data_IF_529403907260
#
_entry.id   IF_529403907260
#
_cell.length_a   1.000
_cell.length_b   1.000
_cell.length_c   1.000
_cell.angle_alpha   90.00
_cell.angle_beta   90.00
_cell.angle_gamma   90.00
#
_symmetry.space_group_name_H-M   'P 1'
#
loop_
_entity.id
_entity.type
_entity.pdbx_description
1 polymer ?
#
# COMPACT_ATOMS: atom_id res chain seq x y z
N UNK A 1 61.49 -60.90 -41.36
CA UNK A 1 59.76 -60.83 -41.61
C UNK A 1 59.54 -59.86 -40.33
N UNK A 2 58.81 -58.64 -40.08
CA UNK A 2 58.25 -58.02 -39.30
C UNK A 2 56.47 -57.83 -39.58
N UNK A 3 56.02 -58.06 -38.51
CA UNK A 3 54.28 -58.28 -38.78
C UNK A 3 54.24 -56.84 -37.94
N UNK A 4 53.56 -55.82 -38.78
CA UNK A 4 52.77 -55.22 -38.40
C UNK A 4 51.25 -55.13 -37.76
N UNK A 5 51.18 -55.09 -36.75
CA UNK A 5 49.81 -54.92 -36.51
C UNK A 5 49.18 -53.48 -36.27
N UNK A 6 47.91 -53.42 -36.97
CA UNK A 6 47.42 -52.56 -37.52
C UNK A 6 46.27 -52.45 -35.69
N UNK A 7 46.39 -51.43 -35.23
CA UNK A 7 45.41 -50.90 -34.23
C UNK A 7 44.25 -49.98 -35.00
N UNK A 8 43.01 -50.58 -34.76
CA UNK A 8 41.96 -49.89 -34.81
C UNK A 8 41.42 -49.13 -33.82
N UNK A 9 41.52 -47.76 -34.10
CA UNK A 9 40.75 -47.04 -33.12
C UNK A 9 39.55 -46.31 -32.94
N UNK A 10 38.13 -47.00 -32.35
CA UNK A 10 37.08 -46.53 -32.77
C UNK A 10 36.87 -45.61 -31.99
N UNK A 11 36.32 -44.46 -32.72
CA UNK A 11 35.94 -42.81 -31.91
C UNK A 11 34.68 -43.22 -31.42
N UNK A 12 34.11 -43.26 -30.44
CA UNK A 12 32.95 -42.80 -29.92
C UNK A 12 32.41 -41.75 -29.68
N UNK A 13 31.68 -41.25 -30.76
CA UNK A 13 31.05 -39.93 -30.97
C UNK A 13 29.96 -39.45 -29.78
N UNK A 14 30.15 -39.44 -28.80
CA UNK A 14 29.33 -38.92 -27.87
C UNK A 14 28.21 -37.75 -28.04
N UNK A 15 27.42 -38.08 -28.88
CA UNK A 15 25.96 -36.85 -28.74
C UNK A 15 25.66 -37.03 -27.67
N UNK A 16 26.17 -35.24 -26.88
CA UNK A 16 25.40 -34.71 -25.59
C UNK A 16 24.16 -33.65 -26.90
N UNK A 17 23.14 -34.15 -26.29
CA UNK A 17 21.78 -33.45 -26.36
C UNK A 17 22.10 -32.54 -25.41
N UNK A 18 21.53 -31.23 -26.23
CA UNK A 18 22.10 -29.79 -25.35
C UNK A 18 20.63 -30.18 -24.11
N UNK A 19 21.51 -30.48 -23.18
CA UNK A 19 20.07 -30.01 -21.83
C UNK A 19 19.81 -28.75 -21.60
N UNK A 20 18.45 -28.20 -22.79
CA UNK A 20 18.13 -26.94 -22.40
C UNK A 20 17.61 -27.46 -21.49
N UNK A 21 18.75 -26.34 -20.12
CA UNK A 21 17.75 -25.84 -18.93
C UNK A 21 16.80 -24.74 -19.05
N UNK A 22 15.55 -24.43 -18.62
CA UNK A 22 15.10 -23.76 -18.81
C UNK A 22 15.18 -22.65 -18.55
N UNK A 23 15.69 -21.92 -18.74
CA UNK A 23 16.67 -20.46 -18.00
C UNK A 23 15.27 -20.23 -16.85
N UNK A 24 14.92 -20.06 -15.80
CA UNK A 24 14.39 -19.39 -15.22
C UNK A 24 14.56 -18.15 -15.30
N UNK A 25 13.72 -17.37 -15.97
CA UNK A 25 13.42 -16.43 -16.67
C UNK A 25 13.50 -15.18 -15.29
N UNK A 26 14.45 -14.58 -15.07
CA UNK A 26 14.50 -13.10 -14.00
C UNK A 26 13.54 -12.23 -13.90
N UNK A 27 12.73 -11.85 -12.91
CA UNK A 27 12.20 -10.41 -12.96
C UNK A 27 11.89 -9.79 -14.37
N UNK A 28 11.60 -9.38 -15.05
CA UNK A 28 11.23 -9.14 -16.00
C UNK A 28 10.09 -7.28 -16.03
N UNK A 29 10.22 -6.41 -16.33
CA UNK A 29 9.46 -5.33 -16.16
C UNK A 29 9.73 -4.12 -17.35
N UNK A 30 8.56 -3.71 -17.84
CA UNK A 30 8.73 -2.29 -18.77
C UNK A 30 8.97 -1.55 -18.13
N UNK A 31 9.90 -0.76 -17.94
CA UNK A 31 10.41 1.04 -17.35
C UNK A 31 9.27 1.99 -17.86
N UNK A 32 8.73 2.82 -16.60
CA UNK A 32 8.17 3.46 -16.97
C UNK A 32 8.60 5.33 -16.67
N UNK A 33 8.54 5.74 -17.88
CA UNK A 33 9.30 7.54 -18.04
C UNK A 33 8.06 7.66 -16.64
N UNK A 34 6.74 8.02 -16.96
CA UNK A 34 6.15 8.51 -15.94
C UNK A 34 5.80 8.27 -14.64
N UNK A 35 6.09 7.34 -14.37
CA UNK A 35 6.73 7.02 -12.77
C UNK A 35 7.89 7.54 -12.36
N UNK A 36 8.90 7.67 -13.03
CA UNK A 36 9.91 8.50 -13.08
C UNK A 36 9.60 10.04 -12.40
N UNK A 37 9.09 10.98 -13.50
CA UNK A 37 8.52 11.93 -13.59
C UNK A 37 7.97 12.22 -12.36
N UNK A 38 6.87 11.12 -11.91
CA UNK A 38 5.71 11.51 -10.30
C UNK A 38 6.71 11.44 -9.47
N UNK A 39 8.37 10.36 -9.64
CA UNK A 39 8.90 10.37 -7.71
C UNK A 39 9.27 11.86 -8.07
N UNK A 40 10.17 12.36 -8.99
CA UNK A 40 10.78 13.23 -9.39
C UNK A 40 9.94 14.42 -9.13
N UNK A 41 8.52 15.00 -9.31
CA UNK A 41 7.77 16.31 -8.90
C UNK A 41 7.40 16.42 -7.39
N UNK A 42 7.77 15.54 -6.59
CA UNK A 42 7.28 15.24 -5.13
C UNK A 42 8.62 16.50 -4.84
N UNK A 43 8.07 17.03 -3.48
CA UNK A 43 8.76 18.34 -3.43
C UNK A 43 9.23 17.96 -1.72
N UNK A 44 10.27 18.15 -0.99
CA UNK A 44 10.20 18.07 0.12
C UNK A 44 9.92 19.54 0.64
N UNK A 45 10.25 20.65 0.32
CA UNK A 45 9.73 21.98 0.75
C UNK A 45 8.28 22.60 0.93
N UNK A 46 7.51 21.47 0.05
CA UNK A 46 5.99 21.59 0.17
C UNK A 46 5.52 21.12 1.08
N UNK A 47 6.04 19.51 1.53
CA UNK A 47 5.99 18.98 2.88
C UNK A 47 6.39 19.53 3.73
N UNK A 48 7.30 20.04 3.67
CA UNK A 48 7.46 20.92 5.19
C UNK A 48 6.49 21.92 5.19
N UNK A 49 6.22 23.01 4.43
CA UNK A 49 5.28 24.18 4.27
C UNK A 49 4.20 23.38 5.06
N UNK A 50 3.27 22.65 4.34
CA UNK A 50 1.97 21.52 4.75
C UNK A 50 2.17 21.49 6.58
N UNK A 51 3.38 20.49 6.87
CA UNK A 51 3.48 20.19 8.17
C UNK A 51 3.57 21.44 9.19
N UNK A 52 4.40 22.59 8.56
CA UNK A 52 3.99 23.40 9.67
C UNK A 52 3.10 24.26 9.48
N UNK A 53 2.39 24.13 8.76
CA UNK A 53 0.92 25.13 8.58
C UNK A 53 -0.03 24.01 10.11
N UNK A 54 0.02 22.42 9.68
CA UNK A 54 -0.96 21.97 10.39
C UNK A 54 -0.73 21.90 11.64
N UNK A 55 1.08 22.06 12.50
CA UNK A 55 1.51 22.28 13.61
C UNK A 55 1.12 23.51 14.46
N UNK A 56 0.78 24.24 13.21
CA UNK A 56 0.23 26.04 13.52
C UNK A 56 -1.20 26.11 14.46
N UNK A 57 -1.87 24.67 14.43
CA UNK A 57 -3.03 24.92 14.77
C UNK A 57 -3.30 24.37 16.52
N UNK A 58 -1.63 24.48 17.00
CA UNK A 58 -1.77 24.04 18.35
C UNK A 58 -1.62 22.91 18.74
N UNK A 59 -3.10 22.05 18.31
CA UNK A 59 -3.65 20.64 18.72
C UNK A 59 -4.16 20.74 17.83
N UNK A 60 -4.42 19.05 17.79
CA UNK A 60 -5.66 18.81 16.11
C UNK A 60 -6.39 17.69 16.74
N UNK A 61 -5.96 17.57 18.43
CA UNK A 61 -7.05 16.21 18.79
C UNK A 61 -8.34 16.74 18.19
N UNK A 62 -9.25 14.97 18.28
CA UNK A 62 -10.28 14.58 17.60
C UNK A 62 -11.20 15.54 18.23
N UNK A 63 -11.38 15.52 19.80
CA UNK A 63 -12.20 16.36 20.80
C UNK A 63 -11.88 18.06 21.01
N UNK A 64 -10.86 17.90 19.88
CA UNK A 64 -10.38 19.51 20.14
C UNK A 64 -11.63 20.97 19.86
N UNK A 65 -11.31 21.59 19.82
CA UNK A 65 -12.00 23.12 18.97
C UNK A 65 -11.97 23.21 17.80
N UNK A 66 -13.40 23.23 17.60
CA UNK A 66 -13.95 23.15 16.46
C UNK A 66 -14.37 24.02 15.36
N UNK A 67 -14.72 25.28 15.99
CA UNK A 67 -15.03 26.54 15.52
C UNK A 67 -14.10 27.65 15.43
N UNK A 68 -12.52 27.69 15.74
CA UNK A 68 -11.65 28.65 15.90
C UNK A 68 -11.29 28.18 14.55
N UNK A 69 -11.03 29.37 13.87
CA UNK A 69 -10.27 29.28 12.57
C UNK A 69 -8.46 29.48 12.68
N UNK A 70 -7.65 29.46 13.78
CA UNK A 70 -6.49 29.57 14.13
C UNK A 70 -6.00 27.75 15.52
N UNK A 71 -7.11 27.60 15.50
CA UNK A 71 -6.80 26.42 16.84
C UNK A 71 -7.78 25.35 16.49
N UNK A 72 -7.15 23.72 16.68
CA UNK A 72 -8.04 22.85 17.20
C UNK A 72 -8.48 22.10 15.74
N UNK A 73 -8.55 20.90 15.66
CA UNK A 73 -9.10 19.98 14.43
C UNK A 73 -10.24 20.73 13.49
N UNK A 74 -11.11 21.33 14.23
CA UNK A 74 -12.19 22.48 12.89
C UNK A 74 -10.92 22.93 11.91
N UNK A 75 -10.16 23.84 12.39
CA UNK A 75 -9.32 25.07 11.72
C UNK A 75 -8.50 23.80 10.82
N UNK A 76 -7.89 22.73 11.44
CA UNK A 76 -6.99 21.80 10.31
C UNK A 76 -7.78 21.37 9.53
N UNK A 77 -9.41 21.06 9.54
CA UNK A 77 -9.96 20.14 8.41
C UNK A 77 -10.49 21.18 7.72
N UNK A 78 -10.41 22.50 8.09
CA UNK A 78 -11.12 23.45 7.08
C UNK A 78 -9.55 23.50 6.50
N UNK A 79 -8.51 23.51 6.34
CA UNK A 79 -7.55 24.30 5.46
C UNK A 79 -7.43 22.70 4.41
N UNK A 80 -7.18 21.60 5.28
CA UNK A 80 -7.06 20.40 4.70
C UNK A 80 -7.65 20.65 3.14
N UNK A 81 -9.57 21.02 3.38
CA UNK A 81 -10.58 20.87 2.28
C UNK A 81 -10.15 22.14 1.28
N UNK A 82 -9.56 23.20 1.76
CA UNK A 82 -9.60 24.10 1.01
C UNK A 82 -8.11 23.88 0.45
N UNK A 83 -7.33 23.63 0.83
CA UNK A 83 -6.00 22.58 0.10
C UNK A 83 -6.38 21.82 -1.26
N UNK A 84 -7.01 20.86 -0.71
CA UNK A 84 -7.48 20.14 -1.78
C UNK A 84 -8.16 20.71 -2.80
N UNK A 85 -8.86 21.71 -2.21
CA UNK A 85 -9.83 22.50 -3.48
C UNK A 85 -9.29 23.27 -4.48
N UNK A 86 -7.76 23.44 -4.04
CA UNK A 86 -7.14 24.52 -4.25
C UNK A 86 -6.39 23.83 -5.39
N UNK A 87 -5.59 22.63 -4.69
CA UNK A 87 -5.37 21.46 -6.07
C UNK A 87 -6.35 21.08 -6.59
N UNK A 88 -7.45 20.98 -6.44
CA UNK A 88 -8.66 20.47 -7.55
C UNK A 88 -8.60 21.82 -9.07
N UNK A 89 -8.13 22.75 -8.39
CA UNK A 89 -8.67 23.88 -9.16
C UNK A 89 -7.52 24.16 -9.92
N UNK A 90 -6.22 24.00 -9.34
CA UNK A 90 -4.56 23.65 -10.34
C UNK A 90 -4.75 22.72 -11.34
N UNK A 91 -5.87 21.97 -11.37
CA UNK A 91 -6.37 20.63 -12.38
C UNK A 91 -7.32 21.06 -13.53
N UNK A 92 -8.03 22.04 -13.37
CA UNK A 92 -9.66 22.45 -13.68
C UNK A 92 -10.29 21.52 -13.20
N UNK A 93 -10.54 21.19 -12.18
CA UNK A 93 -11.67 20.65 -11.09
C UNK A 93 -12.05 18.84 -11.37
N UNK A 94 -10.39 18.67 -11.33
CA UNK A 94 -10.00 16.96 -11.72
C UNK A 94 -10.25 16.29 -10.23
N UNK A 95 -10.74 17.14 -9.03
CA UNK A 95 -10.44 16.34 -7.93
C UNK A 95 -12.84 16.62 -6.72
N UNK A 96 -13.19 15.73 -7.10
CA UNK A 96 -14.23 15.69 -5.95
C UNK A 96 -14.20 15.89 -4.06
N UNK A 97 -13.80 16.98 -3.47
CA UNK A 97 -13.66 17.44 -2.28
C UNK A 97 -15.02 17.16 -1.60
N UNK A 98 -14.37 16.48 -0.30
CA UNK A 98 -15.61 15.93 0.24
C UNK A 98 -15.73 15.86 1.55
N UNK A 99 -16.58 16.05 2.97
CA UNK A 99 -16.34 15.68 3.59
C UNK A 99 -17.15 14.30 4.18
N UNK A 100 -16.64 13.31 4.34
CA UNK A 100 -17.13 12.06 5.54
C UNK A 100 -16.97 11.63 6.83
N UNK A 101 -17.99 12.12 7.48
CA UNK A 101 -18.87 12.31 8.63
C UNK A 101 -19.43 11.36 9.47
N UNK A 102 -19.48 10.93 10.66
CA UNK A 102 -20.50 10.36 11.36
C UNK A 102 -20.32 11.11 12.80
N UNK A 103 -21.50 10.78 13.53
CA UNK A 103 -21.40 10.87 15.53
C UNK A 103 -21.21 9.60 15.62
N UNK A 104 -19.96 9.98 16.55
CA UNK A 104 -19.03 8.61 17.72
C UNK A 104 -19.88 9.38 18.90
N UNK A 105 -20.58 8.28 20.26
CA UNK A 105 -20.36 8.73 21.55
C UNK A 105 -20.48 7.26 22.13
N UNK A 106 -20.34 7.19 23.03
CA UNK A 106 -20.48 6.20 24.46
C UNK A 106 -18.86 5.72 24.63
N UNK A 107 -17.68 5.91 23.67
CA UNK A 107 -16.85 4.97 23.19
C UNK A 107 -15.93 5.64 24.35
N UNK A 108 -14.96 4.64 25.26
CA UNK A 108 -14.25 4.74 25.93
C UNK A 108 -12.87 6.11 25.65
N UNK A 109 -12.60 6.85 24.57
CA UNK A 109 -12.58 7.90 24.01
C UNK A 109 -12.84 8.99 23.55
N UNK A 110 -14.25 8.92 23.26
CA UNK A 110 -15.15 9.52 22.82
C UNK A 110 -16.58 9.19 23.28
N UNK A 111 -16.65 9.56 24.84
CA UNK A 111 -17.78 9.41 25.82
C UNK A 111 -19.29 10.46 25.56
N UNK A 112 -19.12 11.39 24.72
CA UNK A 112 -20.01 12.52 24.29
C UNK A 112 -20.27 12.51 22.87
N UNK A 113 -21.57 12.76 22.38
CA UNK A 113 -21.92 13.00 21.21
C UNK A 113 -20.69 13.71 20.41
N UNK A 114 -19.61 13.28 19.49
CA UNK A 114 -18.88 14.06 18.73
C UNK A 114 -19.03 13.62 17.11
N UNK A 115 -19.28 14.53 16.40
CA UNK A 115 -18.48 14.48 15.12
C UNK A 115 -17.20 13.87 14.97
N UNK A 116 -17.26 13.26 14.11
CA UNK A 116 -15.62 12.79 14.02
C UNK A 116 -16.18 13.06 12.07
N UNK A 117 -14.89 14.11 12.03
CA UNK A 117 -15.02 14.18 10.50
C UNK A 117 -13.84 14.87 9.40
N UNK A 118 -13.48 13.55 8.62
CA UNK A 118 -12.55 13.25 8.12
C UNK A 118 -12.53 14.28 6.43
N UNK A 119 -11.74 14.64 5.46
CA UNK A 119 -11.82 15.10 4.80
C UNK A 119 -11.11 14.22 3.49
N UNK A 120 -11.69 13.97 2.23
CA UNK A 120 -11.62 13.08 1.23
C UNK A 120 -11.36 13.96 -0.09
N UNK A 121 -10.30 14.00 -1.06
CA UNK A 121 -10.91 14.26 -2.34
C UNK A 121 -10.50 13.12 -3.26
N UNK A 122 -11.20 13.00 -4.29
CA UNK A 122 -11.48 11.66 -5.35
C UNK A 122 -11.68 11.78 -6.68
N UNK A 123 -10.40 11.48 -7.23
CA UNK A 123 -9.54 11.69 -8.62
C UNK A 123 -10.26 10.77 -9.26
N UNK A 124 -11.74 11.21 -10.33
CA UNK A 124 -12.24 9.91 -10.76
C UNK A 124 -11.40 8.89 -11.87
N UNK A 125 -11.29 8.03 -12.06
CA UNK A 125 -10.92 6.79 -13.21
C UNK A 125 -11.88 7.24 -14.81
N UNK A 126 -10.98 7.14 -15.63
CA UNK A 126 -11.70 7.48 -16.98
C UNK A 126 -12.26 6.15 -17.10
N UNK A 127 -11.74 4.77 -17.45
CA UNK A 127 -12.40 3.56 -17.87
C UNK A 127 -12.70 3.03 -16.85
N UNK A 128 -12.77 2.71 -15.66
CA UNK A 128 -13.18 2.16 -14.61
C UNK A 128 -13.07 3.18 -13.47
N UNK A 129 -13.91 3.83 -12.83
CA UNK A 129 -13.69 4.43 -11.95
C UNK A 129 -14.87 4.19 -10.88
N UNK A 130 -15.33 2.49 -10.55
CA UNK A 130 -15.67 2.06 -10.18
C UNK A 130 -14.41 1.32 -8.70
N UNK A 131 -13.31 1.40 -9.75
CA UNK A 131 -11.94 0.48 -8.86
C UNK A 131 -11.41 1.41 -8.52
N UNK A 132 -10.29 1.65 -7.22
CA UNK A 132 -10.55 2.76 -6.34
C UNK A 132 -8.22 2.21 -5.83
N UNK A 133 -7.92 3.08 -5.92
CA UNK A 133 -6.50 2.95 -4.56
C UNK A 133 -6.38 4.11 -3.53
N UNK A 134 -6.21 3.88 -2.54
CA UNK A 134 -6.28 5.01 -1.43
C UNK A 134 -5.05 5.31 -0.35
N UNK A 135 -4.80 6.81 -0.85
CA UNK A 135 -3.54 6.74 0.42
C UNK A 135 -4.87 8.20 1.46
N UNK A 136 -3.78 7.46 3.11
CA UNK A 136 -4.36 8.31 4.00
C UNK A 136 -3.27 8.82 4.52
N UNK A 137 -3.35 9.63 5.41
CA UNK A 137 -3.31 10.55 6.83
C UNK A 137 -3.76 10.80 7.92
N UNK A 138 -3.43 10.77 9.00
CA UNK A 138 -4.39 11.19 10.08
C UNK A 138 -4.60 12.52 10.46
N UNK A 139 -5.69 13.26 10.53
CA UNK A 139 -5.71 14.67 11.23
C UNK A 139 -5.50 14.80 12.55
N UNK A 140 -5.58 14.27 13.10
CA UNK A 140 -5.58 13.79 14.47
C UNK A 140 -4.20 14.03 15.28
N UNK A 141 -3.96 14.41 16.58
CA UNK A 141 -2.46 14.70 16.96
C UNK A 141 -2.76 14.27 18.74
N UNK A 142 -2.26 14.37 19.54
CA UNK A 142 -2.37 13.49 20.94
C UNK A 142 -1.01 14.17 21.55
N UNK A 143 -1.16 14.36 22.86
CA UNK A 143 -0.47 14.28 24.04
C UNK A 143 0.01 13.13 24.63
N UNK A 144 0.40 13.00 26.17
CA UNK A 144 0.83 11.67 26.60
C UNK A 144 -0.27 11.46 27.21
N UNK A 145 -1.37 11.85 27.68
CA UNK A 145 -3.19 11.73 27.90
C UNK A 145 -3.71 11.76 26.76
N UNK A 146 -4.51 10.90 26.19
CA UNK A 146 -4.96 10.53 25.60
C UNK A 146 -6.16 11.12 25.42
N UNK A 147 -6.87 11.87 26.50
CA UNK A 147 -7.97 12.64 26.82
C UNK A 147 -7.90 14.09 27.24
N UNK A 148 -6.40 14.73 26.60
CA UNK A 148 -6.17 15.61 27.04
C UNK A 148 -6.17 16.57 25.86
N UNK A 149 -7.49 17.24 25.39
CA UNK A 149 -7.69 17.62 23.96
C UNK A 149 -7.00 19.58 23.88
N UNK A 150 -6.50 20.13 25.23
CA UNK A 150 -6.84 21.29 25.58
C UNK A 150 -4.87 21.72 25.28
N UNK A 151 -3.96 20.87 26.07
CA UNK A 151 -2.91 21.27 25.41
C UNK A 151 -1.93 21.09 24.43
N UNK A 152 -1.05 21.85 24.03
CA UNK A 152 -0.52 22.12 22.50
C UNK A 152 -0.23 20.25 22.47
N UNK A 153 -0.63 20.00 21.09
CA UNK A 153 -0.27 18.75 20.77
C UNK A 153 0.62 18.89 18.90
N UNK A 154 1.74 19.33 18.97
CA UNK A 154 2.04 19.81 17.46
C UNK A 154 1.88 19.01 16.78
N UNK A 155 1.78 17.27 16.66
CA UNK A 155 1.95 16.39 15.94
C UNK A 155 2.61 16.60 14.59
N UNK A 156 3.58 16.85 14.47
CA UNK A 156 4.63 17.41 13.57
C UNK A 156 4.67 15.61 12.35
N UNK A 157 5.25 14.94 12.76
CA UNK A 157 5.36 13.51 12.53
C UNK A 157 4.35 12.58 12.90
N UNK A 158 3.56 12.21 14.04
CA UNK A 158 2.40 11.79 14.35
C UNK A 158 1.23 12.80 14.30
N UNK A 159 0.17 13.12 13.40
CA UNK A 159 0.68 12.52 12.36
C UNK A 159 0.47 13.34 11.11
N UNK A 160 0.86 14.85 11.28
CA UNK A 160 1.03 15.85 9.92
C UNK A 160 1.69 15.61 8.95
N UNK A 161 2.86 14.53 9.38
CA UNK A 161 3.93 13.97 7.89
C UNK A 161 3.02 13.10 7.29
N UNK A 162 1.60 12.06 7.16
CA UNK A 162 1.07 11.41 6.62
C UNK A 162 0.04 12.02 5.74
N UNK A 163 -0.78 13.66 6.39
CA UNK A 163 -1.46 14.10 5.43
C UNK A 163 -0.75 15.17 4.71
N UNK A 164 0.24 15.44 5.05
CA UNK A 164 1.32 16.51 4.32
C UNK A 164 1.78 15.73 2.85
N UNK A 165 2.37 14.25 3.23
CA UNK A 165 2.47 13.74 1.97
C UNK A 165 1.20 13.20 1.59
N UNK A 166 -0.02 12.90 1.86
CA UNK A 166 -1.63 12.92 1.40
C UNK A 166 -1.74 13.99 0.15
N UNK A 167 -1.40 15.29 0.42
CA UNK A 167 -1.39 16.85 0.16
C UNK A 167 -0.82 16.58 -1.00
N UNK A 168 0.59 16.13 -0.87
CA UNK A 168 1.78 16.30 -2.04
C UNK A 168 1.32 15.25 -3.10
N UNK A 169 1.15 14.02 -3.03
CA UNK A 169 1.03 12.51 -3.31
C UNK A 169 -0.61 13.34 -4.46
N UNK A 170 -1.91 13.91 -4.21
CA UNK A 170 -2.72 14.63 -4.59
C UNK A 170 -2.17 15.69 -5.33
N UNK A 171 -1.34 16.59 -5.19
CA UNK A 171 -0.86 17.67 -6.16
C UNK A 171 -0.10 17.27 -7.73
N UNK A 172 0.81 15.88 -7.10
CA UNK A 172 1.33 15.45 -7.86
C UNK A 172 0.48 14.28 -8.97
N UNK A 173 -0.63 13.62 -8.39
CA UNK A 173 -0.97 13.10 -9.20
C UNK A 173 -2.39 13.24 -10.01
N UNK A 174 -2.62 14.92 -9.33
CA UNK A 174 -4.00 15.47 -10.02
C UNK A 174 -3.31 15.87 -11.51
N UNK A 175 -1.98 15.80 -11.67
CA UNK A 175 -1.81 16.38 -13.16
C UNK A 175 -1.71 15.28 -14.46
N UNK A 176 -2.45 13.82 -13.93
CA UNK A 176 -2.15 12.97 -14.80
C UNK A 176 -3.84 12.34 -14.78
N UNK A 177 -4.24 11.37 -15.92
CA UNK A 177 -5.63 10.71 -15.93
C UNK A 177 -4.94 9.31 -15.99
N UNK A 178 -5.79 8.89 -14.89
CA UNK A 178 -5.87 7.25 -14.40
C UNK A 178 -7.02 6.69 -14.79
N UNK A 179 -6.72 4.99 -15.26
CA UNK A 179 -8.09 4.72 -15.20
C UNK A 179 -8.83 4.07 -14.11
N UNK A 180 -8.16 3.95 -13.15
CA UNK A 180 -8.85 3.72 -12.38
C UNK A 180 -9.44 4.78 -11.08
N UNK A 181 -9.91 5.17 -10.07
CA UNK A 181 -9.96 6.23 -9.59
C UNK A 181 -8.75 6.07 -8.58
N UNK A 182 -8.31 7.26 -7.94
CA UNK A 182 -7.47 7.31 -6.84
C UNK A 182 -8.20 8.79 -5.61
N UNK A 183 -7.99 7.71 -4.35
CA UNK A 183 -8.86 8.91 -3.30
C UNK A 183 -7.61 9.56 -2.00
N UNK A 184 -7.65 10.29 -1.91
CA UNK A 184 -6.74 11.36 -0.97
C UNK A 184 -7.14 11.12 -0.25
N UNK A 185 -7.57 10.64 1.39
CA UNK A 185 -7.86 10.67 2.78
C UNK A 185 -7.27 11.47 3.18
N UNK A 186 -7.96 12.62 4.17
CA UNK A 186 -7.06 12.96 5.70
C UNK A 186 -7.93 12.44 6.70
N UNK A 187 -7.77 11.76 7.38
CA UNK A 187 -9.09 10.91 8.47
C UNK A 187 -8.89 11.09 9.45
N UNK A 188 -9.90 11.81 10.66
CA UNK A 188 -9.88 12.26 11.75
C UNK A 188 -10.58 10.76 12.75
N UNK A 189 -9.94 10.94 14.21
CA UNK A 189 -10.28 10.29 15.00
C UNK A 189 -9.04 8.60 14.79
N UNK A 190 -8.16 8.54 14.64
CA UNK A 190 -6.98 7.81 14.72
C UNK A 190 -7.22 7.34 15.87
N UNK A 191 -6.64 8.53 17.05
CA UNK A 191 -6.08 8.35 18.20
C UNK A 191 -7.27 7.88 19.24
N UNK A 192 -8.24 8.35 19.15
CA UNK A 192 -9.50 7.72 19.90
C UNK A 192 -9.92 6.70 19.38
N UNK A 193 -9.58 5.52 18.03
CA UNK A 193 -10.23 4.30 17.35
C UNK A 193 -10.40 4.20 16.42
N UNK A 194 -9.61 4.39 15.63
CA UNK A 194 -9.69 4.25 13.89
C UNK A 194 -11.13 4.89 13.61
N UNK A 195 -11.78 6.18 14.07
CA UNK A 195 -13.12 6.37 13.62
C UNK A 195 -13.09 6.43 12.08
N UNK A 196 -12.32 7.89 11.76
CA UNK A 196 -12.26 8.10 10.27
C UNK A 196 -12.18 6.78 9.31
N UNK A 197 -11.13 6.15 9.62
CA UNK A 197 -10.81 4.96 8.87
C UNK A 197 -12.18 3.72 8.98
N UNK A 198 -12.63 3.70 9.89
CA UNK A 198 -14.33 2.47 9.97
C UNK A 198 -15.64 3.50 9.65
N UNK A 199 -15.77 4.70 9.66
CA UNK A 199 -16.29 5.69 8.64
C UNK A 199 -16.45 5.45 7.18
N UNK A 200 -14.83 5.31 6.75
CA UNK A 200 -14.27 5.44 5.42
C UNK A 200 -14.89 4.36 4.78
N UNK A 201 -14.55 3.38 6.06
CA UNK A 201 -14.50 1.65 5.02
C UNK A 201 -15.84 1.46 5.07
N UNK A 202 -16.58 1.48 5.90
CA UNK A 202 -18.19 1.50 5.70
C UNK A 202 -19.02 1.70 4.71
N UNK A 203 -18.57 3.31 4.39
CA UNK A 203 -19.22 3.66 3.24
C UNK A 203 -18.78 3.30 2.09
N UNK A 204 -17.29 3.01 2.00
CA UNK A 204 -17.00 1.86 0.77
C UNK A 204 -17.56 0.70 0.54
N UNK A 205 -18.05 0.43 1.22
CA UNK A 205 -18.79 -1.17 1.43
C UNK A 205 -20.22 -0.88 1.07
N UNK A 206 -20.99 0.16 1.85
CA UNK A 206 -22.60 0.58 1.31
C UNK A 206 -22.39 1.31 0.19
N UNK A 207 -21.42 1.78 -0.17
CA UNK A 207 -21.09 2.23 -2.22
C UNK A 207 -20.48 1.68 -2.98
N UNK A 208 -19.92 0.11 -2.86
CA UNK A 208 -19.61 -1.26 -3.60
C UNK A 208 -17.88 -0.52 -4.27
N UNK A 209 -17.64 0.12 -3.39
CA UNK A 209 -15.96 0.58 -4.12
C UNK A 209 -15.34 -0.72 -3.63
N UNK A 210 -14.76 -1.12 -5.01
CA UNK A 210 -13.79 -1.97 -5.37
C UNK A 210 -12.15 -1.59 -4.88
N UNK A 211 -12.32 -1.29 -3.57
CA UNK A 211 -11.08 -0.91 -3.68
C UNK A 211 -9.47 -2.01 -3.37
N UNK A 212 -8.65 -2.03 -4.44
CA UNK A 212 -7.55 -2.70 -4.32
C UNK A 212 -6.14 -2.54 -3.73
N UNK A 213 -6.55 -1.18 -3.07
CA UNK A 213 -4.72 -1.18 -1.98
C UNK A 213 -5.63 0.26 -1.05
N UNK A 214 -4.90 0.15 -0.06
CA UNK A 214 -5.25 1.02 1.04
C UNK A 214 -3.87 1.22 1.87
N UNK A 215 -2.94 2.64 1.51
CA UNK A 215 -1.59 3.19 2.01
C UNK A 215 -2.29 3.82 2.91
N UNK A 216 -2.22 3.85 3.88
CA UNK A 216 -2.42 4.82 5.08
C UNK A 216 -0.36 4.85 5.38
N UNK A 217 -0.57 6.29 5.98
CA UNK A 217 0.58 6.97 6.17
C UNK A 217 0.85 7.50 8.21
N UNK A 218 1.51 6.89 8.24
CA UNK A 218 1.60 7.12 10.10
C UNK A 218 2.30 6.71 10.45
N UNK A 219 3.24 8.17 10.75
CA UNK A 219 4.66 8.99 10.73
C UNK A 219 5.69 8.24 9.55
N UNK A 220 5.63 9.25 8.70
CA UNK A 220 6.47 9.14 7.59
C UNK A 220 7.84 10.07 7.56
N UNK A 221 8.27 10.75 8.93
CA UNK A 221 9.31 12.06 8.83
C UNK A 221 10.14 12.01 9.60
N UNK A 222 10.36 10.31 10.49
CA UNK A 222 11.39 10.44 12.01
C UNK A 222 12.55 9.67 11.18
N UNK A 223 13.69 10.03 11.48
CA UNK A 223 14.85 9.08 10.70
C UNK A 223 15.35 8.78 11.76
N UNK A 224 15.78 9.39 13.15
CA UNK A 224 16.34 8.94 14.72
C UNK A 224 15.85 8.36 15.52
N UNK A 225 16.53 6.85 15.47
CA UNK A 225 15.95 6.35 16.93
C UNK A 225 16.48 7.13 18.37
N UNK A 226 15.77 6.69 19.41
CA UNK A 226 15.90 6.61 20.57
C UNK A 226 17.20 6.48 21.15
N UNK A 227 18.20 5.58 19.86
CA UNK A 227 19.15 4.90 20.65
C UNK A 227 20.74 5.56 19.78
N UNK A 228 20.13 6.94 18.65
CA UNK A 228 20.49 7.72 17.73
C UNK A 228 21.33 6.95 16.83
N UNK A 229 20.86 5.77 16.29
CA UNK A 229 20.36 5.38 15.05
C UNK A 229 19.36 6.20 13.89
N UNK A 230 20.43 6.66 12.97
CA UNK A 230 19.98 7.19 11.95
C UNK A 230 19.77 6.15 10.39
N UNK A 231 18.36 6.29 10.28
CA UNK A 231 18.15 5.63 8.94
C UNK A 231 16.46 6.68 8.36
N UNK A 232 17.31 7.09 6.86
CA UNK A 232 16.14 7.62 5.94
C UNK A 232 16.28 6.92 4.37
N UNK A 233 16.92 5.37 4.41
CA UNK A 233 17.22 4.55 3.48
C UNK A 233 16.04 3.26 3.36
N UNK A 234 15.03 3.67 4.60
CA UNK A 234 14.58 1.99 4.53
C UNK A 234 12.89 2.67 5.14
N UNK A 235 11.54 1.99 4.47
CA UNK A 235 10.76 2.19 5.25
C UNK A 235 10.00 0.74 5.63
N UNK A 236 9.17 1.03 6.53
CA UNK A 236 8.43 -0.43 7.23
C UNK A 236 7.38 -0.24 6.45
N UNK A 237 6.72 -1.82 5.45
CA UNK A 237 5.49 -1.77 5.50
C UNK A 237 4.76 -3.08 6.14
N UNK A 238 3.61 -2.81 6.70
CA UNK A 238 2.82 -3.91 7.69
C UNK A 238 1.90 -4.00 6.89
N UNK A 239 1.45 -5.73 6.79
CA UNK A 239 0.85 -6.03 5.61
C UNK A 239 0.06 -7.09 6.70
N UNK A 240 -0.87 -7.40 6.92
CA UNK A 240 -1.91 -8.94 7.65
C UNK A 240 -1.05 -9.97 6.30
N UNK A 241 -1.12 -11.35 6.92
CA UNK A 241 -0.86 -12.81 6.10
C UNK A 241 -2.36 -13.34 5.57
N UNK A 242 -3.27 -12.93 6.59
CA UNK A 242 -4.77 -13.33 6.26
C UNK A 242 -5.48 -12.67 6.14
N UNK A 243 -6.55 -12.70 5.59
CA UNK A 243 -7.50 -11.78 5.52
C UNK A 243 -8.53 -11.98 6.98
N UNK A 244 -9.52 -10.64 7.30
CA UNK A 244 -10.42 -10.88 8.59
C UNK A 244 -11.14 -11.74 8.69
N UNK A 245 -12.21 -11.28 6.97
CA UNK A 245 -13.52 -12.03 6.56
C UNK A 245 -13.31 -13.36 6.02
N UNK A 246 -12.04 -14.08 6.02
CA UNK A 246 -11.89 -15.83 5.70
C UNK A 246 -12.68 -16.76 6.50
N UNK A 247 -13.70 -17.44 5.70
CA UNK A 247 -14.10 -18.18 5.66
C UNK A 247 -13.34 -19.28 6.15
N UNK A 248 -14.34 -20.09 6.68
CA UNK A 248 -13.20 -21.70 7.46
C UNK A 248 -12.90 -22.33 6.61
N UNK A 249 -13.70 -22.62 5.29
CA UNK A 249 -13.38 -23.27 4.19
C UNK A 249 -12.34 -22.45 3.34
N UNK A 250 -12.15 -20.99 3.40
CA UNK A 250 -10.67 -20.67 2.78
C UNK A 250 -9.88 -20.76 3.38
N UNK A 251 -9.63 -20.57 4.62
CA UNK A 251 -8.67 -20.77 5.74
C UNK A 251 -8.23 -22.37 5.81
N UNK A 252 -9.17 -23.17 5.52
CA UNK A 252 -8.37 -25.26 5.15
C UNK A 252 -8.16 -24.76 4.15
N UNK A 253 -8.21 -24.03 2.49
CA UNK A 253 -7.81 -24.19 1.05
C UNK A 253 -6.22 -23.32 1.37
N UNK A 254 -6.34 -22.22 2.39
CA UNK A 254 -5.04 -21.92 2.40
C UNK A 254 -3.76 -22.16 2.73
N UNK A 255 -4.23 -22.95 4.09
CA UNK A 255 -3.59 -24.03 4.49
C UNK A 255 -3.10 -25.14 3.74
N UNK A 256 -3.77 -25.42 2.76
CA UNK A 256 -3.53 -26.32 1.76
C UNK A 256 -2.34 -25.88 0.79
N UNK A 257 -2.36 -24.84 0.05
CA UNK A 257 -1.70 -23.95 -1.40
C UNK A 257 -0.41 -23.23 -0.04
N UNK A 258 -0.21 -22.60 1.42
CA UNK A 258 0.95 -22.17 1.97
C UNK A 258 0.37 -20.87 1.78
N UNK A 259 -0.61 -20.45 1.48
CA UNK A 259 -0.86 -18.39 1.20
C UNK A 259 -0.98 -17.91 3.14
N UNK A 260 -0.12 -18.17 3.69
CA UNK A 260 0.11 -18.07 5.15
C UNK A 260 0.29 -16.41 4.74
N UNK A 261 1.27 -16.34 3.88
CA UNK A 261 2.17 -15.20 3.70
C UNK A 261 1.61 -13.96 2.30
N UNK A 262 0.75 -15.06 2.18
CA UNK A 262 -0.11 -14.30 0.41
C UNK A 262 -1.21 -13.53 0.29
N UNK A 263 -1.33 -12.89 1.24
CA UNK A 263 -3.10 -12.24 1.39
C UNK A 263 -3.04 -10.96 0.80
N UNK A 264 -4.05 -10.30 -0.17
CA UNK A 264 -3.93 -9.45 -1.31
C UNK A 264 -3.09 -7.99 -0.36
N UNK A 265 -3.25 -7.98 1.04
CA UNK A 265 -2.34 -7.06 1.62
C UNK A 265 -0.73 -7.37 1.47
N UNK A 266 -0.43 -8.65 1.72
CA UNK A 266 1.00 -8.86 1.29
C UNK A 266 1.48 -8.39 -0.03
N UNK A 267 0.71 -8.84 -1.23
CA UNK A 267 0.60 -8.73 -2.37
C UNK A 267 0.87 -7.60 -3.09
N UNK A 268 -0.10 -6.55 -1.78
CA UNK A 268 0.44 -4.96 -1.99
C UNK A 268 1.03 -4.42 -1.63
N UNK A 269 2.05 -4.91 -0.27
CA UNK A 269 3.28 -4.61 0.61
C UNK A 269 4.53 -5.01 -0.53
N UNK A 270 4.31 -6.39 -1.31
CA UNK A 270 5.08 -6.24 -2.68
C UNK A 270 5.68 -5.82 -3.37
N UNK A 271 4.04 -5.62 -4.04
CA UNK A 271 4.53 -4.43 -5.37
C UNK A 271 4.86 -2.87 -4.78
N UNK A 272 4.50 -2.57 -3.72
CA UNK A 272 4.84 -1.41 -3.21
C UNK A 272 7.20 -1.68 -3.01
N UNK A 273 7.35 -2.60 -2.32
CA UNK A 273 8.75 -2.75 -2.37
C UNK A 273 9.23 -3.20 -4.34
N UNK A 274 8.49 -3.51 -4.86
CA UNK A 274 8.98 -3.51 -6.57
C UNK A 274 9.23 -2.58 -6.78
N UNK A 275 8.10 -1.08 -6.41
CA UNK A 275 8.42 0.35 -7.07
C UNK A 275 9.42 1.16 -6.23
N UNK A 276 9.95 0.43 -4.87
CA UNK A 276 10.74 1.69 -4.06
C UNK A 276 11.61 0.70 -5.09
N UNK A 277 12.57 -0.31 -5.48
CA UNK A 277 13.75 -1.00 -6.31
C UNK A 277 13.39 -0.23 -7.47
N UNK A 278 13.04 0.16 -8.08
CA UNK A 278 12.69 0.74 -9.57
C UNK A 278 12.57 2.32 -9.61
N UNK A 279 12.01 2.91 -8.91
CA UNK A 279 11.72 4.28 -8.82
C UNK A 279 11.86 5.17 -8.13
N UNK A 280 12.49 4.83 -6.62
CA UNK A 280 13.12 5.64 -5.48
C UNK A 280 14.47 5.10 -5.01
N UNK A 281 15.31 6.36 -5.80
CA UNK A 281 16.70 6.05 -4.97
C UNK A 281 16.83 6.44 -4.01
N UNK A 282 17.63 5.13 -3.28
CA UNK A 282 18.18 5.19 -1.96
C UNK A 282 16.80 5.01 -1.50
N UNK A 283 16.32 4.24 -1.40
CA UNK A 283 14.96 3.54 -0.24
C UNK A 283 14.90 2.26 -0.57
N UNK A 284 14.82 1.15 0.36
CA UNK A 284 14.74 -0.15 0.53
C UNK A 284 13.41 -0.22 1.24
N UNK A 285 12.98 -1.37 1.49
CA UNK A 285 11.42 -1.51 2.06
C UNK A 285 12.33 -2.78 3.35
N UNK A 286 11.32 -2.74 4.25
CA UNK A 286 11.27 -3.69 4.97
C UNK A 286 9.68 -4.24 5.17
N UNK A 287 9.34 -5.09 4.53
CA UNK A 287 7.81 -6.08 5.04
C UNK A 287 7.68 -6.70 6.21
N UNK A 288 6.76 -5.52 6.81
CA UNK A 288 6.81 -6.20 8.28
C UNK A 288 5.31 -7.50 8.20
N UNK A 289 5.80 -9.03 8.81
CA UNK A 289 4.63 -9.56 8.83
C UNK A 289 4.22 -9.73 9.86
N UNK A 290 3.36 -8.49 9.98
CA UNK A 290 2.28 -8.26 10.76
C UNK A 290 1.31 -7.55 10.29
N UNK A 291 -0.18 -7.01 10.90
CA UNK A 291 -0.97 -6.12 10.55
C UNK A 291 -0.93 -4.69 10.98
N UNK A 292 0.05 -4.64 12.08
CA UNK A 292 0.79 -3.32 12.70
C UNK A 292 1.79 -3.53 13.81
N UNK A 293 2.04 -2.47 14.52
CA UNK A 293 2.91 -2.41 15.17
C UNK A 293 2.49 -3.07 16.66
N UNK A 294 3.04 -4.15 17.06
CA UNK A 294 2.78 -5.10 18.25
C UNK A 294 1.87 -4.29 19.15
N UNK A 295 0.35 -4.78 18.97
CA UNK A 295 -0.43 -3.61 20.58
C UNK A 295 -1.11 -2.80 19.53
N UNK A 296 -0.91 -2.39 18.86
CA UNK A 296 -1.15 -0.83 17.96
C UNK A 296 -1.80 -1.10 16.39
N UNK A 297 -2.06 0.05 15.87
CA UNK A 297 -2.97 0.56 15.04
C UNK A 297 -2.89 1.34 13.68
N UNK A 298 -3.92 1.21 12.97
CA UNK A 298 -3.75 2.45 11.90
C UNK A 298 -4.86 2.17 10.83
N UNK A 299 -5.14 3.41 10.52
CA UNK A 299 -6.60 3.49 9.69
C UNK A 299 -6.61 2.76 8.42
N UNK A 300 -5.81 2.16 7.90
CA UNK A 300 -6.13 0.96 7.26
C UNK A 300 -6.30 -0.62 7.89
N UNK A 301 -6.36 -1.18 9.35
CA UNK A 301 -7.36 -1.95 9.62
C UNK A 301 -8.40 -1.80 9.54
N UNK A 302 -9.63 -1.36 9.91
CA UNK A 302 -11.44 -1.02 9.18
C UNK A 302 -11.00 -1.44 7.72
N UNK A 303 -10.09 -0.67 6.95
CA UNK A 303 -10.29 -1.60 5.64
C UNK A 303 -10.42 -3.31 5.85
N UNK A 304 -9.03 -3.56 6.50
CA UNK A 304 -8.85 -4.51 6.50
C UNK A 304 -9.89 -5.87 7.33
N UNK A 305 -10.87 -4.80 8.31
CA UNK A 305 -11.50 -5.91 8.43
C UNK A 305 -12.45 -5.81 8.14
N UNK A 306 -13.13 -5.28 6.80
CA UNK A 306 -13.92 -5.56 5.84
C UNK A 306 -13.27 -6.09 4.62
N UNK A 307 -12.11 -6.64 4.71
CA UNK A 307 -11.43 -8.01 3.58
C UNK A 307 -10.93 -6.84 2.35
N UNK A 308 -10.71 -5.21 2.24
CA UNK A 308 -10.33 -4.74 1.67
C UNK A 308 -8.55 -4.55 1.57
N UNK A 309 -7.88 -4.89 0.82
CA UNK A 309 -6.18 -5.28 1.06
C UNK A 309 -6.01 -3.45 1.42
N UNK A 310 -5.10 -3.73 2.68
CA UNK A 310 -4.66 -2.36 3.47
C UNK A 310 -3.27 -2.53 3.88
N UNK A 311 -2.51 -1.59 3.96
CA UNK A 311 -1.19 -1.76 4.36
C UNK A 311 -0.82 -0.06 5.38
N UNK A 312 0.01 -0.60 6.19
CA UNK A 312 0.96 0.91 6.98
C UNK A 312 1.76 1.10 6.28
N UNK A 313 2.52 2.46 5.51
CA UNK A 313 3.70 2.57 5.45
C UNK A 313 4.32 3.65 6.48
N UNK A 314 5.39 3.34 6.83
CA UNK A 314 6.25 4.16 8.18
C UNK A 314 7.20 4.45 8.22
N UNK A 315 7.90 4.87 8.62
CA UNK A 315 9.66 5.07 9.51
C UNK A 315 10.23 3.81 9.62
N UNK A 316 11.07 3.71 9.77
CA UNK A 316 12.18 2.90 10.06
C UNK A 316 11.99 2.54 11.46
N UNK A 317 12.95 3.44 11.90
CA UNK A 317 13.05 4.37 13.59
C UNK A 317 11.80 4.89 14.10
N UNK A 318 11.09 4.56 15.13
CA UNK A 318 10.56 5.33 15.99
C UNK A 318 11.55 6.23 17.21
N UNK A 319 11.12 7.44 17.36
CA UNK A 319 11.74 8.55 18.73
C UNK A 319 10.73 8.50 19.50
N UNK A 320 10.81 7.72 20.92
CA UNK A 320 9.19 7.63 21.94
C UNK A 320 9.80 9.07 22.67
N UNK A 321 10.74 9.76 22.31
CA UNK A 321 10.56 10.84 23.39
C UNK A 321 9.88 12.16 22.55
N UNK A 322 9.47 11.98 21.07
CA UNK A 322 9.04 12.74 20.45
C UNK A 322 7.16 12.37 20.50
N UNK A 323 7.11 11.08 20.14
CA UNK A 323 5.77 10.58 19.86
C UNK A 323 4.98 10.36 20.79
N UNK A 324 3.52 10.75 20.95
CA UNK A 324 2.32 10.76 22.40
C UNK A 324 3.23 11.65 23.52
N UNK A 325 4.03 12.27 23.64
CA UNK A 325 4.35 13.15 24.39
C UNK A 325 4.15 14.86 24.60
N UNK A 326 4.03 14.87 26.04
CA UNK A 326 3.71 16.71 26.60
C UNK A 326 4.89 17.14 26.23
N UNK A 327 5.26 18.42 25.55
CA UNK A 327 5.95 19.20 25.32
C UNK A 327 7.16 19.96 26.62
N UNK A 328 7.72 19.32 26.88
CA UNK A 328 8.80 19.65 28.07
C UNK A 328 10.26 19.17 27.58
N UNK A 329 11.08 19.75 28.53
CA UNK A 329 12.18 19.65 28.69
C UNK A 329 13.00 19.42 29.72
N UNK A 330 12.82 17.40 30.11
CA UNK A 330 13.86 16.75 31.09
C UNK A 330 15.19 15.90 31.04
N UNK A 331 15.36 16.46 32.32
CA UNK A 331 16.87 15.65 32.36
C UNK A 331 17.46 15.78 31.02
N UNK A 332 17.76 17.19 30.11
CA UNK A 332 18.38 18.00 29.33
C UNK A 332 18.17 17.20 27.75
N UNK A 333 16.93 15.95 27.74
CA UNK A 333 16.04 15.55 26.87
C UNK A 333 14.70 16.26 26.69
N UNK A 334 14.82 16.54 25.44
CA UNK A 334 13.33 17.29 24.79
C UNK A 334 12.62 16.44 24.64
N UNK A 335 11.17 16.51 24.85
CA UNK A 335 10.02 15.53 24.74
C UNK A 335 8.48 16.53 23.92
N UNK A 336 8.13 15.50 22.84
CA UNK A 336 6.81 16.27 22.24
C UNK A 336 7.32 16.08 20.94
N UNK A 337 6.57 15.75 19.76
CA UNK A 337 6.31 15.76 18.49
C UNK A 337 6.12 16.94 17.87
N UNK A 338 7.57 17.81 17.78
CA UNK A 338 7.98 19.09 16.99
C UNK A 338 8.39 18.70 15.61
N UNK A 339 8.30 20.02 14.82
CA UNK A 339 8.86 20.01 13.80
C UNK A 339 10.15 19.56 13.81
N UNK A 340 11.06 19.99 14.48
CA UNK A 340 13.07 19.80 14.47
C UNK A 340 12.71 18.16 14.52
N UNK A 341 11.87 16.81 14.57
CA UNK A 341 11.79 16.07 14.75
C UNK A 341 11.72 15.24 12.96
N UNK A 342 11.69 16.09 12.17
CA UNK A 342 10.73 15.76 10.80
C UNK A 342 12.12 15.93 10.02
N UNK A 343 12.36 15.05 9.42
CA UNK A 343 13.30 14.91 8.02
C UNK A 343 12.70 14.89 6.55
N UNK A 344 12.13 16.28 5.86
CA UNK A 344 11.43 16.52 5.05
C UNK A 344 11.64 15.65 3.73
N UNK A 345 12.91 15.34 3.62
CA UNK A 345 13.98 14.51 2.29
C UNK A 345 13.12 13.15 2.83
N UNK A 346 13.47 12.89 3.89
CA UNK A 346 12.30 10.88 4.26
C UNK A 346 11.29 11.26 3.51
N UNK A 347 10.46 12.40 4.37
CA UNK A 347 8.97 12.21 3.97
C UNK A 347 8.84 12.53 2.98
N UNK A 348 9.42 12.88 1.87
CA UNK A 348 9.43 13.22 0.39
C UNK A 348 9.83 11.66 -0.17
N UNK A 349 10.69 11.04 -0.11
CA UNK A 349 10.80 10.00 -0.32
C UNK A 349 9.86 8.89 -0.04
N UNK A 350 9.39 8.83 0.67
CA UNK A 350 8.24 7.60 1.34
C UNK A 350 6.85 8.39 0.55
N UNK A 351 6.49 9.64 0.52
CA UNK A 351 5.59 9.85 -0.37
C UNK A 351 5.61 9.57 -1.63
N UNK A 352 6.49 9.79 -2.50
CA UNK A 352 7.21 9.53 -3.48
C UNK A 352 6.53 8.16 -4.21
N UNK A 353 7.46 7.47 -3.03
CA UNK A 353 6.71 5.99 -2.92
C UNK A 353 5.16 5.64 -3.18
N UNK A 354 4.97 6.23 -1.89
CA UNK A 354 3.14 5.96 -2.40
C UNK A 354 2.65 6.58 -3.85
N UNK A 355 3.24 7.71 -4.29
CA UNK A 355 2.85 8.03 -6.01
C UNK A 355 2.85 7.80 -6.44
N UNK A 356 3.79 6.63 -6.89
CA UNK A 356 4.54 5.97 -7.96
C UNK A 356 3.49 4.79 -7.79
N UNK A 357 3.59 3.83 -6.59
CA UNK A 357 2.34 2.97 -6.58
C UNK A 357 1.12 2.95 -6.77
N UNK A 358 0.62 4.48 -6.10
CA UNK A 358 -1.12 4.43 -6.41
C UNK A 358 -0.95 4.71 -7.94
N UNK A 359 0.03 5.47 -8.59
CA UNK A 359 -0.32 5.62 -10.36
C UNK A 359 -0.17 4.44 -10.90
N UNK A 360 0.66 3.54 -10.43
CA UNK A 360 0.92 2.15 -11.17
C UNK A 360 -0.39 1.69 -11.03
N UNK A 361 -0.78 1.28 -9.75
CA UNK A 361 -1.93 0.21 -9.74
C UNK A 361 -3.41 1.35 -10.16
N UNK A 362 -3.64 2.29 -10.74
CA UNK A 362 -4.63 3.49 -10.81
C UNK A 362 -4.26 3.17 -12.67
N UNK A 363 -3.18 2.97 -13.11
CA UNK A 363 -2.89 2.53 -14.88
C UNK A 363 -3.33 1.00 -15.18
N UNK A 364 -3.01 0.08 -14.22
CA UNK A 364 -3.19 -1.10 -14.37
C UNK A 364 -4.13 -1.59 -14.74
N UNK A 365 -5.05 -2.82 -15.19
CA UNK A 365 -5.98 -3.05 -15.02
C UNK A 365 -6.72 -3.72 -14.04
N UNK A 366 -7.44 -4.14 -14.09
CA UNK A 366 -7.78 -4.97 -12.67
C UNK A 366 -7.45 -6.41 -12.73
N UNK A 367 -6.96 -6.60 -11.05
CA UNK A 367 -6.26 -7.94 -10.93
C UNK A 367 -7.05 -9.17 -11.43
N UNK A 368 -6.42 -9.89 -12.02
CA UNK A 368 -7.25 -11.15 -12.45
C UNK A 368 -8.24 -11.41 -10.88
N UNK A 369 -9.15 -12.57 -11.97
CA UNK A 369 -10.11 -13.01 -10.72
C UNK A 369 -9.88 -14.68 -10.74
N UNK A 370 -10.65 -15.15 -9.70
CA UNK A 370 -10.57 -17.02 -9.49
C UNK A 370 -9.18 -17.47 -9.62
N UNK A 371 -8.18 -16.96 -9.40
CA UNK A 371 -6.94 -17.69 -9.90
C UNK A 371 -6.82 -19.16 -9.27
N UNK A 372 -6.48 -20.47 -9.82
CA UNK A 372 -6.41 -21.38 -9.18
C UNK A 372 -5.58 -21.93 -9.83
N UNK A 373 -4.83 -23.12 -9.24
CA UNK A 373 -3.23 -23.70 -9.86
C UNK A 373 -3.84 -25.48 -9.46
N UNK A 374 -3.04 -25.54 -10.39
CA UNK A 374 -3.30 -27.45 -11.26
C UNK A 374 -1.55 -27.65 -11.18
N UNK A 375 -1.36 -28.86 -10.63
CA UNK A 375 0.25 -29.48 -11.03
C UNK A 375 0.47 -30.97 -9.69
N UNK A 376 -0.31 -31.14 -9.32
CA UNK A 376 -0.20 -31.66 -7.72
C UNK A 376 0.42 -33.38 -8.41
N UNK A 377 1.42 -34.03 -8.27
CA UNK A 377 2.21 -35.00 -8.56
C UNK A 377 2.68 -34.50 -10.48
N UNK A 378 3.04 -33.77 -10.86
CA UNK A 378 3.12 -33.48 -11.88
C UNK A 378 4.68 -32.77 -12.22
N UNK A 379 5.11 -32.79 -12.96
CA UNK A 379 6.65 -32.04 -13.12
C UNK A 379 5.98 -30.23 -13.36
N UNK A 380 5.67 -30.10 -14.27
CA UNK A 380 4.79 -28.53 -14.39
C UNK A 380 3.70 -28.12 -13.68
N UNK A 381 3.53 -26.89 -13.46
CA UNK A 381 2.79 -26.06 -12.92
C UNK A 381 1.64 -25.31 -13.84
N UNK A 382 0.88 -25.71 -13.52
CA UNK A 382 -0.81 -24.89 -14.52
C UNK A 382 -1.31 -23.60 -13.77
N UNK A 383 -1.57 -22.55 -14.08
CA UNK A 383 -2.37 -21.63 -13.66
C UNK A 383 -3.29 -21.49 -14.31
N UNK A 384 -5.00 -20.98 -13.70
CA UNK A 384 -5.88 -20.75 -14.44
C UNK A 384 -6.61 -19.03 -13.82
N UNK A 385 -7.37 -18.45 -14.74
CA UNK A 385 -7.71 -17.04 -13.99
C UNK A 385 -8.88 -16.57 -14.90
N UNK A 386 -9.93 -16.42 -14.44
CA UNK A 386 -10.58 -15.58 -15.40
C UNK A 386 -10.13 -14.24 -15.81
N UNK A 387 -10.78 -13.30 -16.92
CA UNK A 387 -10.17 -12.59 -17.64
C UNK A 387 -10.38 -11.15 -16.55
N UNK A 388 -9.58 -10.21 -16.95
CA UNK A 388 -10.14 -9.12 -16.26
C UNK A 388 -11.34 -8.36 -17.00
N UNK A 389 -11.78 -7.71 -16.01
CA UNK A 389 -13.29 -6.85 -16.45
C UNK A 389 -13.39 -6.52 -18.28
N UNK A 390 -14.48 -7.07 -19.02
CA UNK A 390 -14.31 -6.37 -20.56
C UNK A 390 -14.69 -4.99 -20.34
N UNK A 391 -13.58 -4.42 -21.14
CA UNK A 391 -13.57 -2.74 -21.52
C UNK A 391 -12.29 -2.16 -20.93
N UNK A 392 -11.45 -3.03 -20.25
CA UNK A 392 -9.74 -2.28 -19.90
C UNK A 392 -8.96 -2.81 -21.17
N UNK A 393 -7.91 -1.94 -21.39
CA UNK A 393 -6.72 -2.69 -21.90
C UNK A 393 -5.78 -3.40 -21.66
N UNK A 394 -6.25 -4.82 -21.64
CA UNK A 394 -5.25 -5.92 -21.37
C UNK A 394 -4.03 -6.22 -22.39
N UNK A 395 -3.27 -5.88 -22.11
CA UNK A 395 -2.14 -6.74 -23.30
C UNK A 395 -2.03 -7.83 -23.10
N UNK A 396 -1.74 -8.70 -21.49
CA UNK A 396 -1.97 -9.93 -21.10
C UNK A 396 -2.26 -9.97 -20.09
N UNK A 397 -0.93 -11.05 -19.74
CA UNK A 397 -0.82 -11.71 -17.96
C UNK A 397 0.60 -11.73 -17.86
N UNK A 398 0.60 -12.01 -16.39
CA UNK A 398 1.74 -12.19 -16.11
C UNK A 398 2.18 -13.33 -14.61
N UNK A 399 2.45 -13.84 -15.32
CA UNK A 399 2.92 -15.17 -14.06
C UNK A 399 4.13 -14.74 -13.56
N UNK A 400 3.81 -14.59 -12.02
CA UNK A 400 5.15 -14.96 -11.13
C UNK A 400 5.53 -15.81 -10.10
N UNK A 401 6.28 -16.21 -9.64
CA UNK A 401 6.66 -17.13 -9.01
C UNK A 401 8.37 -17.09 -8.28
N UNK A 402 8.22 -17.46 -6.85
CA UNK A 402 9.18 -17.19 -5.52
C UNK A 402 9.50 -18.66 -5.22
N UNK A 403 10.78 -19.52 -4.65
CA UNK A 403 10.41 -20.20 -3.54
C UNK A 403 9.99 -19.59 -2.16
N UNK A 404 9.22 -21.04 -2.08
CA UNK A 404 8.45 -21.21 -0.95
C UNK A 404 9.38 -20.00 0.53
N UNK A 405 10.54 -20.03 0.46
CA UNK A 405 11.02 -19.77 1.67
C UNK A 405 11.53 -17.77 1.64
N UNK A 406 11.39 -17.88 0.01
CA UNK A 406 11.78 -16.16 -0.58
C UNK A 406 10.56 -14.91 0.14
N UNK A 407 10.50 -14.03 0.41
CA UNK A 407 9.79 -12.81 0.81
C UNK A 407 9.20 -12.31 -0.31
N UNK A 408 10.10 -12.18 -1.99
CA UNK A 408 9.40 -11.20 -2.81
C UNK A 408 9.81 -12.10 -4.02
N UNK A 409 9.21 -12.28 -5.08
CA UNK A 409 9.02 -12.63 -6.36
C UNK A 409 10.17 -12.77 -7.05
N UNK A 410 10.77 -13.67 -7.45
CA UNK A 410 12.12 -13.86 -8.01
C UNK A 410 12.01 -13.96 -9.48
N UNK A 411 10.71 -14.76 -9.79
CA UNK A 411 10.95 -14.95 -11.58
C UNK A 411 9.87 -14.82 -12.01
N UNK A 412 9.49 -14.05 -13.35
CA UNK A 412 7.99 -13.87 -13.93
C UNK A 412 8.21 -14.12 -15.24
N UNK A 413 6.61 -14.10 -16.10
CA UNK A 413 6.79 -14.67 -17.40
C UNK A 413 5.65 -13.97 -17.48
N UNK A 414 5.73 -13.52 -18.81
CA UNK A 414 4.39 -12.43 -19.62
C UNK A 414 4.29 -13.46 -20.68
N UNK A 415 2.93 -13.79 -20.49
CA UNK A 415 2.00 -15.12 -21.50
C UNK A 415 1.29 -14.65 -22.47
N UNK A 416 0.82 -13.15 -22.59
CA UNK A 416 0.23 -12.80 -23.54
C UNK A 416 -1.51 -12.63 -23.05
N UNK A 417 -2.40 -12.51 -23.71
CA UNK A 417 -3.90 -12.56 -23.67
C UNK A 417 -4.36 -13.95 -23.32
N UNK A 418 -4.40 -14.54 -22.40
CA UNK A 418 -4.83 -15.67 -21.88
C UNK A 418 -5.21 -16.02 -20.81
N UNK A 419 -6.34 -17.31 -20.30
CA UNK A 419 -6.28 -17.52 -19.09
C UNK A 419 -5.86 -18.39 -18.74
N UNK A 420 -5.46 -19.49 -19.20
CA UNK A 420 -4.24 -20.20 -18.93
C UNK A 420 -3.09 -20.79 -18.93
N UNK A 421 -2.25 -21.38 -18.31
CA UNK A 421 -0.40 -20.95 -18.97
C UNK A 421 0.15 -22.52 -17.93
N UNK A 422 0.93 -23.32 -18.63
CA UNK A 422 1.59 -24.02 -18.11
C UNK A 422 2.83 -23.74 -17.90
N UNK A 423 3.19 -23.65 -17.10
CA UNK A 423 4.95 -23.42 -16.63
C UNK A 423 5.85 -25.20 -16.92
N UNK A 424 6.84 -25.61 -17.79
CA UNK A 424 6.30 -26.67 -18.22
C UNK A 424 8.22 -26.90 -17.07
N UNK A 425 8.25 -27.94 -16.60
CA UNK A 425 9.42 -28.08 -15.43
C UNK A 425 9.66 -27.55 -14.39
N UNK A 426 8.59 -26.35 -13.98
CA UNK A 426 8.37 -25.96 -12.58
C UNK A 426 7.51 -26.68 -11.57
N UNK A 427 8.17 -27.49 -11.08
CA UNK A 427 7.34 -28.30 -9.88
C UNK A 427 6.60 -27.02 -8.87
N UNK A 428 5.55 -27.42 -8.80
CA UNK A 428 4.66 -26.61 -7.60
C UNK A 428 5.16 -26.54 -6.01
N UNK A 429 5.60 -27.94 -5.80
CA UNK A 429 5.66 -27.86 -4.20
C UNK A 429 7.12 -27.08 -3.99
N UNK A 430 7.50 -26.70 -4.81
CA UNK A 430 8.98 -25.82 -4.62
C UNK A 430 8.77 -24.41 -4.23
N UNK A 431 7.52 -23.95 -5.25
CA UNK A 431 7.58 -22.37 -5.24
C UNK A 431 5.86 -22.04 -4.54
N UNK A 432 5.83 -20.92 -4.81
CA UNK A 432 4.59 -19.78 -4.23
C UNK A 432 4.34 -19.09 -5.74
N UNK A 433 3.23 -19.37 -6.76
CA UNK A 433 2.61 -18.90 -7.76
C UNK A 433 1.74 -17.53 -7.49
N UNK A 434 1.96 -16.62 -8.33
CA UNK A 434 0.99 -15.97 -8.64
C UNK A 434 0.78 -15.23 -9.96
N UNK A 435 -0.49 -14.51 -10.21
CA UNK A 435 -0.80 -13.96 -11.71
C UNK A 435 -1.13 -12.26 -11.51
N UNK A 436 -0.41 -11.65 -12.61
CA UNK A 436 -0.91 -10.22 -12.58
C UNK A 436 -1.38 -10.26 -13.94
N UNK A 437 -2.31 -9.18 -13.95
CA UNK A 437 -2.89 -8.01 -15.20
C UNK A 437 -1.22 -7.24 -15.89
N UNK A 438 -1.61 -6.83 -17.11
CA UNK A 438 -0.95 -5.74 -17.71
C UNK A 438 -1.56 -5.49 -18.37
N UNK A 439 -1.27 -3.73 -18.82
CA UNK A 439 -1.97 -3.35 -19.88
C UNK A 439 -0.95 -2.77 -20.85
N UNK A 440 -1.68 -2.49 -21.84
CA UNK A 440 -0.66 -2.37 -22.79
C UNK A 440 0.38 -1.34 -23.15
N UNK A 441 0.32 -0.34 -21.70
CA UNK A 441 1.68 0.22 -21.78
C UNK A 441 2.31 -0.52 -20.70
N UNK A 442 2.40 -1.57 -20.11
CA UNK A 442 2.63 -2.22 -19.59
C UNK A 442 3.09 -1.74 -18.01
N UNK A 443 1.78 -0.88 -17.31
CA UNK A 443 1.41 -1.14 -16.07
C UNK A 443 0.88 -2.95 -15.54
N UNK A 444 1.33 -2.95 -14.66
CA UNK A 444 1.16 -4.50 -13.99
C UNK A 444 0.36 -3.90 -12.21
N UNK A 445 -1.03 -5.39 -12.47
CA UNK A 445 -1.71 -5.20 -11.19
C UNK A 445 -0.80 -5.67 -10.09
N UNK A 446 -1.45 -5.42 -8.60
CA UNK A 446 -0.60 -6.55 -7.62
C UNK A 446 -0.71 -7.92 -8.52
N UNK A 447 -0.14 -8.75 -8.03
CA UNK A 447 -0.24 -9.93 -7.96
C UNK A 447 -1.36 -10.70 -7.07
N UNK A 448 -1.97 -11.45 -7.97
CA UNK A 448 -3.21 -12.43 -6.99
C UNK A 448 -2.38 -13.60 -6.75
N UNK A 449 -2.50 -14.10 -5.33
CA UNK A 449 -2.12 -15.50 -5.23
C UNK A 449 -3.28 -16.22 -5.39
N UNK A 450 -2.77 -17.39 -5.65
CA UNK A 450 -4.31 -19.10 -6.22
C UNK A 450 -4.93 -19.12 -4.87
N UNK A 451 -6.26 -19.55 -5.19
CA UNK A 451 -7.38 -19.50 -4.30
C UNK A 451 -8.03 -18.56 -3.86
N UNK A 452 -9.08 -18.74 -3.06
CA UNK A 452 -9.37 -17.30 -2.87
C UNK A 452 -9.12 -16.70 -1.67
N UNK A 453 -8.09 -17.27 -0.72
CA UNK A 453 -7.47 -16.38 0.08
C UNK A 453 -6.28 -15.17 -0.79
N UNK A 454 -6.21 -15.32 -1.81
CA UNK A 454 -5.56 -14.52 -2.54
C UNK A 454 -6.24 -13.09 -3.87
N UNK A 455 -7.56 -13.20 -3.83
CA UNK A 455 -8.37 -12.52 -3.97
C UNK A 455 -8.49 -11.02 -3.25
N UNK A 456 -8.59 -9.84 -4.77
CA UNK A 456 -8.57 -8.99 -4.29
C UNK A 456 -10.03 -8.49 -4.60
N UNK A 457 -10.85 -8.55 -5.06
CA UNK A 457 -12.10 -8.66 -4.84
C UNK A 457 -13.03 -9.17 -4.49
N UNK A 458 -14.07 -8.56 -3.39
CA UNK A 458 -15.11 -8.82 -2.02
C UNK A 458 -16.63 -8.99 -2.78
N UNK A 459 -16.83 -9.85 -3.29
CA UNK A 459 -17.98 -10.15 -3.53
C UNK A 459 -18.63 -9.62 -2.87
N UNK A 460 -19.31 -8.55 -2.31
CA UNK A 460 -20.66 -8.53 -1.46
C UNK A 460 -21.64 -9.07 -1.84
N UNK A 461 -22.10 -10.08 -1.82
CA UNK A 461 -22.90 -11.21 -1.74
C UNK A 461 -24.00 -10.79 -1.13
N UNK A 462 -25.57 -10.19 -0.92
CA UNK A 462 -26.63 -9.99 -0.65
C UNK A 462 -26.65 -11.21 0.11
N UNK A 463 -26.42 -11.10 1.71
CA UNK A 463 -26.88 -12.52 2.11
C UNK A 463 -28.59 -12.30 2.24
N UNK A 464 -28.94 -13.47 0.82
CA UNK A 464 -30.11 -13.84 0.81
C UNK A 464 -30.90 -14.45 2.30
N UNK A 465 -31.39 -14.03 2.79
CA UNK A 465 -32.30 -14.74 3.42
C UNK A 465 -32.98 -15.93 3.60
N UNK A 466 -32.57 -16.82 3.78
CA UNK A 466 -32.32 -18.36 4.21
C UNK A 466 -32.95 -18.62 6.08
#
# INVERSE_FOLDING_TARGET
MRYLKSLAVAATVSLSLPVTASAQQALTYKDQEKLHDIAAAVQADRIEKDIQKLVSFGTRHTLSETESDTRGIGAARRWIYEEFKRISADCGGCLEVMYVTDIIEGETRIPDATEVKSVIAIQRGKTDPGRYVLMSGDIDSRVSDVMDYTSDAPGANDNASGVAGTLEAARVLSQYEFDGSVVYAALAGEEQGLFGGKILAEKAKEQNWRIHAVLNNDMIGNIEGINGVINNTTARIFAEGTRMDESDREATMRRFYGGEVDSPSRNVARYIDLMADRYIPNLDTMIVYRLDRFGRGGHHRPFNDLGYPGVRIMETNENYYRQHQDLRTENGIEYGDTIDGVDFDYAAKLTALNAVSLAGMAWAPEPPQNVDIEGAVQPSTTLKWDAASQGEDVAGYKIYWRLTSEPQWQWSRFVGDVTEYTLENIVIDNYIFGVASVSEDGFESPVVFPGPAGEFSIDFEEEGDQ
#
